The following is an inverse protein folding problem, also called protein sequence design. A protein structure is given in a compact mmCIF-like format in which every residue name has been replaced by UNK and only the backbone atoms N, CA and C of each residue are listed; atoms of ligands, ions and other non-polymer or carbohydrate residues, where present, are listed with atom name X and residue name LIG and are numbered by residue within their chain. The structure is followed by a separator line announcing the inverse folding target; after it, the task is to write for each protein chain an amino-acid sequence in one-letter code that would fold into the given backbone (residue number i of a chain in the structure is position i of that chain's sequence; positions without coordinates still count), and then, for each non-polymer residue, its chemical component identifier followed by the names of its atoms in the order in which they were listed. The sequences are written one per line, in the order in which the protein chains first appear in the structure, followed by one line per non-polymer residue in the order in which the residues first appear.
data_IF_518687925669
#
_entry.id   IF_518687925669
#
_cell.length_a   1.000
_cell.length_b   1.000
_cell.length_c   1.000
_cell.angle_alpha   90.00
_cell.angle_beta   90.00
_cell.angle_gamma   90.00
#
_symmetry.space_group_name_H-M   'P 1'
#
loop_
_entity.id
_entity.type
_entity.pdbx_description
1 polymer ?
#
# COMPACT_ATOMS: atom_id res chain seq x y z
N UNK A 1 -0.12 -43.51 10.93
CA UNK A 1 -1.64 -42.89 10.25
C UNK A 1 -0.86 -41.26 10.55
N UNK A 2 -0.70 -40.52 9.22
CA UNK A 2 -0.66 -39.47 9.57
C UNK A 2 -2.08 -38.60 9.30
N UNK A 3 -2.44 -37.65 9.85
CA UNK A 3 -3.58 -37.51 10.23
C UNK A 3 -4.34 -36.58 9.53
N UNK A 4 -5.64 -36.43 9.01
CA UNK A 4 -5.87 -35.62 7.52
C UNK A 4 -6.45 -34.15 8.07
N UNK A 5 -5.86 -33.61 9.21
CA UNK A 5 -5.27 -32.08 9.83
C UNK A 5 -4.53 -31.60 8.64
N UNK A 6 -3.01 -32.25 8.82
CA UNK A 6 -2.27 -31.30 7.96
C UNK A 6 -2.72 -30.77 6.67
N UNK A 7 -3.72 -31.89 5.50
CA UNK A 7 -3.61 -31.16 4.53
C UNK A 7 -5.10 -29.89 4.49
N UNK A 8 -5.80 -29.64 5.75
CA UNK A 8 -6.40 -28.51 5.88
C UNK A 8 -5.57 -27.52 6.37
N UNK A 9 -4.39 -27.76 6.96
CA UNK A 9 -3.89 -26.65 7.28
C UNK A 9 -2.53 -25.84 6.17
N UNK A 10 -2.70 -26.90 5.39
CA UNK A 10 -1.47 -26.87 4.33
C UNK A 10 -2.55 -25.75 3.01
N UNK A 11 -3.69 -26.10 2.98
CA UNK A 11 -4.47 -25.26 2.28
C UNK A 11 -4.79 -23.96 2.93
N UNK A 12 -4.71 -24.04 4.02
CA UNK A 12 -4.95 -22.56 4.80
C UNK A 12 -3.72 -21.65 4.33
N UNK A 13 -3.11 -22.24 4.58
CA UNK A 13 -1.30 -21.56 4.61
C UNK A 13 -0.87 -20.78 3.18
N UNK A 14 -1.19 -21.76 2.11
CA UNK A 14 -1.79 -21.20 0.76
C UNK A 14 -2.57 -19.90 0.18
N UNK A 15 -4.08 -19.93 0.93
CA UNK A 15 -4.56 -18.80 0.86
C UNK A 15 -4.28 -17.66 1.92
N UNK A 16 -4.02 -17.66 2.70
CA UNK A 16 -3.13 -16.85 3.72
C UNK A 16 -2.26 -16.53 2.92
N UNK A 17 -1.04 -16.68 2.38
CA UNK A 17 0.45 -16.47 1.47
C UNK A 17 -0.02 -15.64 -0.05
N UNK A 18 -1.34 -16.39 -0.45
CA UNK A 18 -1.81 -15.55 -1.32
C UNK A 18 -2.86 -14.45 -1.06
N UNK A 19 -3.42 -14.50 -0.29
CA UNK A 19 -3.88 -13.40 0.03
C UNK A 19 -2.97 -11.90 0.80
N UNK A 20 -1.85 -12.59 1.55
CA UNK A 20 -0.60 -11.44 1.52
C UNK A 20 -0.56 -11.03 0.70
N UNK A 21 -0.09 -11.54 -0.74
CA UNK A 21 0.66 -11.69 -1.77
C UNK A 21 -0.20 -9.81 -2.72
N UNK A 22 -1.29 -10.71 -2.55
CA UNK A 22 -2.53 -9.27 -3.17
C UNK A 22 -2.77 -7.92 -2.43
N UNK A 23 -2.37 -8.06 -1.05
CA UNK A 23 -2.32 -7.16 -0.52
C UNK A 23 -0.85 -5.92 -1.02
N UNK A 24 -0.08 -6.76 -0.53
CA UNK A 24 1.23 -6.35 -0.75
C UNK A 24 1.50 -5.75 -2.16
N UNK A 25 0.98 -6.32 -3.49
CA UNK A 25 0.98 -5.85 -4.87
C UNK A 25 -0.40 -4.41 -4.46
N UNK A 26 -1.42 -4.70 -3.93
CA UNK A 26 -2.39 -3.43 -3.84
C UNK A 26 -2.10 -2.55 -3.37
N UNK A 27 -1.16 -2.90 -2.32
CA UNK A 27 -0.33 -1.37 -1.24
C UNK A 27 0.63 -0.67 -2.33
N UNK A 28 1.81 -1.80 -3.04
CA UNK A 28 2.63 -1.11 -3.95
C UNK A 28 2.06 -0.16 -5.03
N UNK A 29 1.09 -1.11 -5.60
CA UNK A 29 0.06 0.05 -7.46
C UNK A 29 -0.40 1.71 -5.82
N UNK A 30 -0.96 1.45 -4.89
CA UNK A 30 -1.58 2.48 -4.34
C UNK A 30 -0.13 3.58 -4.33
N UNK A 31 0.59 3.12 -3.74
CA UNK A 31 1.67 4.08 -3.48
C UNK A 31 1.99 4.91 -4.76
N UNK A 32 2.03 4.34 -6.13
CA UNK A 32 2.37 4.51 -7.16
C UNK A 32 1.22 5.81 -7.52
N UNK A 33 0.11 5.55 -7.25
CA UNK A 33 -0.27 7.05 -7.42
C UNK A 33 -0.39 8.18 -6.63
N UNK A 34 0.52 7.68 -5.33
CA UNK A 34 1.11 8.87 -4.85
C UNK A 34 2.16 10.22 -6.28
N UNK A 35 1.51 10.93 -7.22
CA UNK A 35 2.56 11.82 -7.92
C UNK A 35 2.84 12.82 -7.39
N UNK A 36 4.36 13.07 -7.15
CA UNK A 36 4.94 14.37 -6.90
C UNK A 36 4.76 15.50 -7.83
N UNK A 37 4.77 16.53 -7.43
CA UNK A 37 4.67 17.75 -8.24
C UNK A 37 5.71 17.68 -9.18
N UNK A 38 5.28 18.84 -10.14
CA UNK A 38 6.65 18.92 -11.09
C UNK A 38 7.20 19.88 -10.72
N UNK A 39 8.63 19.90 -11.14
CA UNK A 39 9.60 20.66 -10.43
C UNK A 39 9.57 22.07 -11.15
N UNK A 40 8.98 22.04 -12.06
CA UNK A 40 8.50 23.31 -12.68
C UNK A 40 7.46 24.24 -11.97
N UNK A 41 6.82 23.37 -11.43
CA UNK A 41 5.44 24.16 -10.62
C UNK A 41 5.84 24.79 -9.52
N UNK A 42 7.19 24.59 -8.58
CA UNK A 42 7.42 24.72 -7.57
C UNK A 42 8.76 26.28 -7.66
N UNK A 43 7.90 27.39 -7.67
CA UNK A 43 9.61 28.42 -7.55
C UNK A 43 9.94 28.73 -5.76
N UNK A 44 9.36 28.17 -5.13
CA UNK A 44 9.59 28.85 -3.58
C UNK A 44 9.81 27.74 -2.35
N UNK A 45 10.35 27.61 -1.60
CA UNK A 45 10.36 26.57 -0.46
C UNK A 45 8.87 26.88 -0.12
N UNK A 46 7.90 28.22 0.18
CA UNK A 46 6.91 27.84 1.04
C UNK A 46 5.63 27.22 -0.03
N UNK A 47 6.02 27.18 -1.36
CA UNK A 47 5.29 26.39 -2.40
C UNK A 47 5.10 25.39 -2.69
N UNK A 48 6.62 24.61 -2.14
CA UNK A 48 7.54 23.19 -1.87
C UNK A 48 6.70 22.59 -0.78
N UNK A 49 6.54 23.20 0.16
CA UNK A 49 5.64 23.08 1.69
C UNK A 49 4.35 22.72 1.22
N UNK A 50 3.67 23.82 0.59
CA UNK A 50 2.60 23.41 0.35
C UNK A 50 1.53 22.26 -0.51
N UNK A 51 3.16 22.16 -1.27
CA UNK A 51 2.84 20.89 -2.27
C UNK A 51 2.49 19.80 -1.84
N UNK A 52 3.44 19.96 -0.55
CA UNK A 52 3.57 18.40 0.20
C UNK A 52 2.37 18.35 1.12
N UNK A 53 1.52 19.62 1.60
CA UNK A 53 0.41 19.63 2.51
C UNK A 53 -0.58 18.95 1.13
N UNK A 54 -0.63 19.85 0.40
CA UNK A 54 -1.93 18.89 -0.77
C UNK A 54 -1.86 17.73 -1.22
N UNK A 55 -0.51 16.56 -1.08
CA UNK A 55 -0.41 15.03 -1.27
C UNK A 55 -1.09 14.63 -0.01
N UNK A 56 -1.34 15.39 1.71
CA UNK A 56 -1.19 14.61 2.97
C UNK A 56 -2.82 13.63 2.26
N UNK A 57 -4.11 14.06 1.70
CA UNK A 57 -5.12 13.01 1.85
C UNK A 57 -4.58 12.22 1.00
N UNK A 58 -3.91 11.71 0.30
CA UNK A 58 -3.56 10.73 -0.72
C UNK A 58 -2.72 10.04 0.21
N UNK A 59 -1.62 10.44 0.82
CA UNK A 59 -0.74 9.44 1.96
C UNK A 59 -1.66 9.19 3.21
N UNK A 60 -2.90 9.86 3.64
CA UNK A 60 -4.17 9.05 4.65
C UNK A 60 -4.67 7.98 3.90
N UNK A 61 -4.99 8.11 2.49
CA UNK A 61 -5.86 6.90 1.82
C UNK A 61 -4.88 5.98 1.96
N UNK A 62 -3.25 6.10 1.67
CA UNK A 62 -2.45 4.90 1.77
C UNK A 62 -1.96 4.69 3.23
N UNK A 63 -2.09 5.39 4.20
CA UNK A 63 -2.09 5.09 5.32
C UNK A 63 -2.85 4.11 6.25
N UNK A 64 -4.19 4.28 5.76
CA UNK A 64 -5.72 3.66 5.74
C UNK A 64 -5.87 2.32 5.07
N UNK A 65 -5.13 2.12 3.78
CA UNK A 65 -5.09 0.61 3.49
C UNK A 65 -4.10 -0.29 4.35
N UNK A 66 -2.96 0.24 5.02
CA UNK A 66 -2.33 -0.67 6.09
C UNK A 66 -2.92 -0.83 6.66
N UNK A 67 -3.97 -0.07 7.82
CA UNK A 67 -4.75 -0.18 8.68
C UNK A 67 -5.89 -1.03 8.70
N UNK A 68 -6.89 -1.19 7.68
CA UNK A 68 -7.53 -2.39 7.22
C UNK A 68 -7.46 -3.26 6.69
#
# INVERSE_FOLDING_TARGET
MKRPLEASAEGRGRIVGITDGVFAIALTLIVLEIRVPAHEAIHSERELLAAIADLAPRFLTYALSFLT
#
